data_IF_855248265223
#
_entry.id   IF_855248265223
#
_cell.length_a   1.000
_cell.length_b   1.000
_cell.length_c   1.000
_cell.angle_alpha   90.00
_cell.angle_beta   90.00
_cell.angle_gamma   90.00
#
_symmetry.space_group_name_H-M   'P 1'
#
loop_
_entity.id
_entity.type
_entity.pdbx_description
1 polymer ?
#
# COMPACT_ATOMS: atom_id res chain seq x y z
N UNK A 1 6.56 -24.11 46.06
CA UNK A 1 6.13 -23.65 44.70
C UNK A 1 6.68 -23.25 43.46
N UNK A 2 6.30 -24.26 42.44
CA UNK A 2 7.06 -24.33 41.33
C UNK A 2 7.42 -22.95 40.68
N UNK A 3 9.00 -22.85 40.31
CA UNK A 3 9.43 -22.32 39.35
C UNK A 3 9.21 -22.67 37.62
N UNK A 4 8.61 -21.87 36.97
CA UNK A 4 8.37 -21.78 35.31
C UNK A 4 9.63 -22.04 34.93
N UNK A 5 10.13 -23.18 34.55
CA UNK A 5 11.67 -22.90 33.56
C UNK A 5 11.26 -22.67 32.03
N UNK A 6 11.93 -21.39 32.02
CA UNK A 6 11.72 -21.20 30.36
C UNK A 6 13.45 -21.26 29.90
N UNK A 7 13.54 -22.31 29.43
CA UNK A 7 14.93 -22.73 28.96
C UNK A 7 14.96 -21.55 27.73
N UNK A 8 15.94 -20.60 27.82
CA UNK A 8 16.65 -19.29 26.84
C UNK A 8 17.81 -20.35 26.38
N UNK A 9 18.02 -21.13 25.21
CA UNK A 9 19.25 -21.64 24.94
C UNK A 9 19.82 -20.62 24.52
N UNK A 10 21.13 -20.24 25.15
CA UNK A 10 22.21 -19.47 24.95
C UNK A 10 23.30 -20.11 23.66
N UNK A 11 22.66 -19.41 23.02
CA UNK A 11 24.15 -19.58 21.52
C UNK A 11 25.34 -18.78 22.45
N UNK A 12 26.48 -20.04 21.83
CA UNK A 12 27.68 -19.56 22.91
C UNK A 12 28.38 -18.60 21.94
N UNK A 13 29.27 -18.11 22.59
CA UNK A 13 29.89 -16.86 21.99
C UNK A 13 31.35 -17.32 21.31
N UNK A 14 31.39 -16.79 19.98
CA UNK A 14 31.84 -16.82 18.68
C UNK A 14 32.32 -15.79 18.59
N UNK A 15 33.38 -14.89 18.82
CA UNK A 15 33.60 -13.52 18.97
C UNK A 15 34.22 -13.16 17.17
N UNK A 16 33.58 -12.68 16.62
CA UNK A 16 33.92 -11.64 16.13
C UNK A 16 33.33 -10.37 15.94
N UNK A 17 34.06 -9.84 16.20
CA UNK A 17 33.75 -7.98 16.38
C UNK A 17 33.64 -7.19 15.35
N UNK A 18 32.86 -7.83 14.53
CA UNK A 18 32.12 -6.95 13.50
C UNK A 18 32.31 -5.43 14.20
N UNK A 19 33.15 -4.59 14.22
CA UNK A 19 33.11 -3.16 14.28
C UNK A 19 31.78 -2.73 13.42
N UNK A 20 31.00 -2.75 13.87
CA UNK A 20 29.69 -1.49 13.03
C UNK A 20 30.48 0.00 13.14
N UNK A 21 31.14 -0.12 11.87
CA UNK A 21 30.98 1.00 11.69
C UNK A 21 29.78 1.69 11.40
N UNK A 22 29.39 2.91 11.89
CA UNK A 22 28.21 3.56 11.17
C UNK A 22 27.97 3.22 9.97
N UNK A 23 27.55 2.49 9.50
CA UNK A 23 27.18 2.23 7.83
C UNK A 23 26.16 3.27 8.24
N UNK A 24 25.71 3.70 6.82
CA UNK A 24 24.29 3.91 6.58
C UNK A 24 22.94 2.97 6.93
N UNK A 25 22.78 3.29 7.72
CA UNK A 25 21.47 2.45 7.89
C UNK A 25 20.84 1.59 6.73
N UNK A 26 21.08 0.56 5.81
CA UNK A 26 20.50 0.63 5.11
C UNK A 26 19.05 0.66 4.80
N UNK A 27 18.51 1.28 4.03
CA UNK A 27 17.28 1.64 3.83
C UNK A 27 16.58 -0.22 4.43
N UNK A 28 15.52 0.16 4.88
CA UNK A 28 14.67 -1.43 5.62
C UNK A 28 14.05 -1.81 4.42
N UNK A 29 14.28 -2.80 3.52
CA UNK A 29 13.27 -3.59 2.90
C UNK A 29 11.74 -3.18 2.56
N UNK A 30 11.64 -2.30 1.89
CA UNK A 30 10.21 -2.06 1.54
C UNK A 30 9.04 -3.02 0.55
N UNK A 31 8.02 -3.75 0.81
CA UNK A 31 7.35 -4.98 0.19
C UNK A 31 5.63 -4.16 0.25
N UNK A 32 5.68 -4.15 -0.84
CA UNK A 32 4.17 -3.44 -1.55
C UNK A 32 3.40 -4.61 -2.12
N UNK A 33 2.53 -4.55 -1.74
CA UNK A 33 1.54 -5.60 -1.79
C UNK A 33 -0.32 -5.46 -2.59
N UNK A 34 -0.34 -4.25 -2.46
CA UNK A 34 -1.86 -3.33 -3.48
C UNK A 34 -1.40 -3.97 -4.79
N UNK A 35 -2.98 -4.07 -5.26
CA UNK A 35 -2.80 -3.83 -6.47
C UNK A 35 -2.22 -3.04 -7.51
N UNK A 36 -1.77 -3.08 -8.68
CA UNK A 36 -1.35 -2.16 -9.67
C UNK A 36 -2.68 -1.00 -10.07
N UNK A 37 -2.89 -0.12 -10.87
CA UNK A 37 -1.30 0.93 -10.71
C UNK A 37 -0.85 1.40 -9.53
N UNK A 38 -1.53 0.71 -8.60
CA UNK A 38 -1.21 1.85 -7.09
C UNK A 38 0.47 1.44 -6.44
N UNK A 39 0.48 0.13 -6.88
CA UNK A 39 1.73 -0.59 -6.27
C UNK A 39 3.15 -0.22 -7.01
N UNK A 40 2.88 0.19 -8.59
CA UNK A 40 3.73 1.01 -8.92
C UNK A 40 4.45 2.49 -8.83
N UNK A 41 2.97 3.06 -8.68
CA UNK A 41 3.53 4.66 -8.13
C UNK A 41 4.07 5.31 -7.27
N UNK A 42 3.53 4.03 -6.13
CA UNK A 42 4.22 3.97 -4.82
C UNK A 42 5.51 3.88 -4.97
N UNK A 43 5.85 2.56 -5.85
CA UNK A 43 7.38 2.56 -5.46
C UNK A 43 8.25 3.47 -6.34
N UNK A 44 7.74 4.23 -7.30
CA UNK A 44 8.40 5.67 -8.12
C UNK A 44 8.42 6.61 -6.82
N UNK A 45 7.21 7.10 -6.06
CA UNK A 45 7.48 8.26 -4.82
C UNK A 45 8.22 7.39 -3.86
N UNK A 46 8.68 6.29 -3.59
CA UNK A 46 9.43 5.98 -2.55
C UNK A 46 11.07 6.14 -2.84
N UNK A 47 11.50 5.53 -4.57
CA UNK A 47 12.43 5.91 -4.77
C UNK A 47 12.83 7.04 -4.56
N UNK A 48 11.95 7.99 -5.92
CA UNK A 48 12.26 9.73 -5.83
C UNK A 48 12.48 9.88 -4.29
N UNK A 49 11.51 9.82 -3.12
CA UNK A 49 11.89 10.63 -1.57
C UNK A 49 12.24 9.75 -0.83
N UNK A 50 13.02 8.92 -0.86
CA UNK A 50 13.93 7.95 0.17
C UNK A 50 15.15 7.58 -0.66
N UNK A 51 15.60 7.89 -1.87
CA UNK A 51 16.21 7.34 -2.73
C UNK A 51 16.67 6.17 -2.99
N UNK A 52 18.21 5.34 -3.27
CA UNK A 52 18.28 3.99 -3.61
C UNK A 52 17.98 3.11 -2.08
N UNK A 53 16.82 2.61 -2.10
CA UNK A 53 16.73 1.25 -1.11
C UNK A 53 16.08 0.19 -2.08
N UNK A 54 16.00 -1.11 -1.34
CA UNK A 54 15.28 -2.10 -1.78
C UNK A 54 14.03 -1.95 -1.69
N UNK A 55 12.91 -1.65 -2.79
CA UNK A 55 11.64 -2.06 -2.76
C UNK A 55 11.19 -3.07 -3.67
N UNK A 56 10.54 -3.64 -3.44
CA UNK A 56 9.72 -4.77 -3.81
C UNK A 56 8.34 -5.16 -4.18
N UNK A 57 7.79 -4.68 -5.54
CA UNK A 57 6.58 -5.10 -5.73
C UNK A 57 5.84 -6.77 -5.93
N UNK A 58 4.91 -6.75 -5.14
CA UNK A 58 4.45 -8.05 -5.69
C UNK A 58 3.12 -8.29 -4.89
N UNK A 59 1.90 -7.66 -5.87
CA UNK A 59 0.68 -7.19 -6.03
C UNK A 59 0.25 -8.80 -5.30
N UNK A 60 -0.49 -8.79 -4.50
CA UNK A 60 -1.11 -10.00 -4.21
C UNK A 60 -2.74 -9.83 -4.69
N UNK A 61 -3.29 -8.68 -5.04
CA UNK A 61 -4.81 -8.78 -5.38
C UNK A 61 -4.94 -7.87 -6.47
N UNK A 62 -5.90 -8.47 -7.80
CA UNK A 62 -5.89 -7.50 -8.92
C UNK A 62 -7.66 -6.71 -8.77
N UNK A 63 -7.46 -5.37 -9.67
CA UNK A 63 -8.68 -4.75 -8.97
C UNK A 63 -9.54 -4.97 -10.84
N UNK A 64 -10.34 -5.68 -10.69
CA UNK A 64 -10.91 -6.45 -11.93
C UNK A 64 -12.44 -5.53 -12.38
N UNK A 65 -12.12 -4.66 -13.02
CA UNK A 65 -13.69 -3.73 -13.46
C UNK A 65 -15.05 -4.83 -13.76
N UNK A 66 -15.86 -4.18 -13.21
CA UNK A 66 -17.33 -5.00 -13.38
C UNK A 66 -18.29 -4.31 -14.17
N UNK A 67 -19.40 -4.89 -14.67
CA UNK A 67 -20.28 -4.42 -15.60
C UNK A 67 -20.98 -3.95 -14.44
N UNK A 68 -21.01 -2.11 -14.45
CA UNK A 68 -22.24 -1.61 -13.88
C UNK A 68 -23.53 -1.51 -14.35
N UNK A 69 -24.60 -1.44 -13.39
CA UNK A 69 -25.72 -1.16 -13.83
C UNK A 69 -26.05 0.18 -14.07
N UNK A 70 -27.18 0.53 -15.42
CA UNK A 70 -26.87 1.80 -14.89
C UNK A 70 -27.56 2.27 -13.65
N UNK A 71 -27.09 4.15 -13.29
CA UNK A 71 -27.41 4.61 -11.97
C UNK A 71 -28.91 4.65 -11.99
N UNK A 72 -29.64 4.66 -10.49
CA UNK A 72 -30.87 5.04 -10.38
C UNK A 72 -31.19 6.36 -10.71
N UNK A 73 -32.63 6.88 -11.42
CA UNK A 73 -32.50 8.45 -11.29
C UNK A 73 -32.94 8.93 -9.91
N UNK A 74 -32.88 10.43 -9.79
CA UNK A 74 -32.96 10.97 -8.36
C UNK A 74 -31.72 11.02 -7.56
N UNK A 75 -31.22 10.73 -8.12
CA UNK A 75 -29.83 10.60 -7.02
C UNK A 75 -29.41 11.81 -6.64
N UNK A 76 -29.02 12.24 -5.35
CA UNK A 76 -29.04 13.82 -4.64
C UNK A 76 -26.87 13.62 -4.75
N UNK A 77 -26.19 12.64 -5.14
CA UNK A 77 -24.85 13.10 -5.14
C UNK A 77 -24.29 11.58 -5.36
N UNK A 78 -22.97 11.56 -5.02
CA UNK A 78 -21.78 10.35 -5.14
C UNK A 78 -21.12 10.40 -4.35
N UNK A 79 -20.59 8.82 -3.58
CA UNK A 79 -19.46 8.99 -2.39
C UNK A 79 -18.30 7.91 -2.96
N UNK A 80 -17.17 8.55 -3.84
CA UNK A 80 -16.41 7.20 -4.20
C UNK A 80 -15.25 7.46 -3.20
N UNK A 81 -15.03 5.91 -3.11
CA UNK A 81 -14.60 5.57 -1.65
C UNK A 81 -12.91 5.42 -2.20
N UNK A 82 -12.82 5.06 -3.42
CA UNK A 82 -11.73 4.86 -3.91
C UNK A 82 -11.14 5.21 -5.63
N UNK A 83 -9.70 5.48 -6.04
CA UNK A 83 -9.83 5.89 -7.35
C UNK A 83 -10.15 4.86 -8.34
N UNK A 84 -10.22 3.34 -7.83
CA UNK A 84 -10.91 2.34 -8.91
C UNK A 84 -12.16 2.27 -9.07
N UNK A 85 -13.20 3.38 -8.21
CA UNK A 85 -14.53 2.92 -8.08
C UNK A 85 -14.88 4.03 -9.50
N UNK A 86 -14.20 4.69 -10.63
CA UNK A 86 -14.20 4.93 -11.71
C UNK A 86 -13.70 4.12 -12.49
N UNK A 87 -14.68 3.21 -13.50
CA UNK A 87 -14.83 2.52 -14.29
C UNK A 87 -15.25 3.13 -15.85
N UNK A 88 -14.07 2.29 -16.67
CA UNK A 88 -14.68 2.84 -18.40
C UNK A 88 -16.09 2.53 -18.11
N UNK A 89 -17.12 3.49 -19.15
CA UNK A 89 -18.41 3.46 -19.81
C UNK A 89 -18.78 3.56 -17.77
N UNK A 90 -18.77 4.13 -16.64
CA UNK A 90 -19.85 4.95 -15.59
C UNK A 90 -20.07 6.04 -16.51
N UNK A 91 -21.29 5.90 -16.58
CA UNK A 91 -21.87 7.57 -17.37
C UNK A 91 -22.64 7.92 -15.55
N UNK A 92 -21.96 9.40 -15.45
CA UNK A 92 -22.58 9.99 -14.50
C UNK A 92 -23.24 11.40 -15.07
N UNK A 93 -24.68 11.62 -14.22
CA UNK A 93 -25.54 12.78 -14.62
C UNK A 93 -24.40 13.97 -14.42
N UNK A 94 -24.41 14.90 -15.44
CA UNK A 94 -24.05 15.91 -15.35
C UNK A 94 -24.14 16.88 -14.15
N UNK A 95 -23.34 17.93 -13.13
CA UNK A 95 -24.17 18.26 -11.97
C UNK A 95 -23.89 17.93 -10.78
N UNK A 96 -24.03 16.26 -10.69
CA UNK A 96 -24.16 15.61 -10.04
C UNK A 96 -23.08 15.95 -8.58
N UNK A 97 -23.08 15.64 -7.58
CA UNK A 97 -21.89 16.44 -6.65
C UNK A 97 -21.60 15.13 -6.38
N UNK A 98 -20.20 15.25 -6.14
CA UNK A 98 -19.18 13.67 -5.42
C UNK A 98 -18.32 14.11 -4.43
N UNK A 99 -18.64 13.22 -3.43
CA UNK A 99 -17.38 13.83 -2.33
C UNK A 99 -16.44 12.34 -2.37
N UNK A 100 -15.11 12.72 -2.38
CA UNK A 100 -13.99 11.79 -2.69
C UNK A 100 -13.35 11.61 -1.34
N UNK A 101 -13.08 10.35 -1.17
CA UNK A 101 -12.10 10.32 0.12
C UNK A 101 -10.66 10.33 -0.69
N UNK A 102 -10.18 11.00 -0.07
CA UNK A 102 -8.73 11.62 -0.10
C UNK A 102 -8.58 12.44 -1.82
N UNK A 103 -7.75 13.14 -1.66
CA UNK A 103 -7.15 14.31 -3.28
C UNK A 103 -6.90 13.60 -4.23
N UNK A 104 -6.42 11.80 -4.46
CA UNK A 104 -6.00 10.88 -5.66
C UNK A 104 -7.44 10.38 -6.03
N UNK A 105 -8.65 10.54 -5.24
CA UNK A 105 -10.27 10.11 -6.35
C UNK A 105 -10.92 11.33 -6.38
N UNK A 106 -10.46 12.51 -5.72
CA UNK A 106 -10.81 13.74 -6.47
C UNK A 106 -10.38 14.83 -7.98
N UNK A 107 -9.30 14.10 -8.04
CA UNK A 107 -8.47 14.70 -9.12
C UNK A 107 -8.89 13.48 -10.52
#
# INVERSE_FOLDING_TARGET
MTRCSLHVRQLASGTVRHKLAEAPVPHVPILLTRPEPGAGRFAAEIRTRLGPGPVVVSPVMEIVPRPVAPLPGGLSGLILTSGAALVPGLDLPPGLPAWCVGARTAA
#
